data_IF_307654045035
#
_entry.id   IF_307654045035
#
_cell.length_a   1.000
_cell.length_b   1.000
_cell.length_c   1.000
_cell.angle_alpha   90.00
_cell.angle_beta   90.00
_cell.angle_gamma   90.00
#
_symmetry.space_group_name_H-M   'P 1'
#
loop_
_entity.id
_entity.type
_entity.pdbx_description
1 polymer ?
#
# COMPACT_ATOMS: atom_id res chain seq x y z
N UNK A 1 18.26 5.42 -4.33
CA UNK A 1 18.12 6.31 -3.69
C UNK A 1 17.11 7.06 -3.27
N UNK A 2 16.20 6.74 -2.83
CA UNK A 2 14.93 7.79 -2.21
C UNK A 2 15.52 9.49 -1.71
N UNK A 3 15.90 10.13 -2.77
CA UNK A 3 16.52 11.93 -2.60
C UNK A 3 14.88 12.62 -2.06
N UNK A 4 14.74 12.29 -0.66
CA UNK A 4 13.23 13.42 -0.79
C UNK A 4 14.50 14.42 0.18
N UNK A 5 14.66 15.62 -0.65
CA UNK A 5 14.84 16.65 -0.35
C UNK A 5 13.75 17.93 0.13
N UNK A 6 12.13 17.28 0.47
CA UNK A 6 11.16 17.88 0.96
C UNK A 6 10.19 16.69 0.56
N UNK A 7 9.22 16.32 1.50
CA UNK A 7 7.55 15.77 0.75
C UNK A 7 8.17 14.09 0.84
N UNK A 8 8.74 13.29 1.43
CA UNK A 8 8.79 12.24 2.19
C UNK A 8 8.81 12.29 3.28
N UNK A 9 8.28 11.55 4.26
CA UNK A 9 8.16 11.27 5.99
C UNK A 9 8.59 9.85 6.32
N UNK A 10 9.36 8.90 7.12
CA UNK A 10 9.47 7.72 8.23
C UNK A 10 8.64 8.10 8.85
N UNK A 11 7.63 6.93 9.37
CA UNK A 11 7.31 7.39 10.71
C UNK A 11 7.05 5.98 11.69
N UNK A 12 8.09 5.36 12.19
CA UNK A 12 8.26 4.36 13.45
C UNK A 12 9.89 3.94 14.25
N UNK A 13 10.51 3.06 15.25
CA UNK A 13 11.05 2.84 14.88
C UNK A 13 11.67 1.26 14.71
N UNK A 14 12.66 1.61 13.63
CA UNK A 14 13.12 0.15 12.74
C UNK A 14 13.31 -0.73 13.58
N UNK A 15 13.99 -0.90 14.57
CA UNK A 15 14.39 -1.75 15.49
C UNK A 15 14.46 -1.36 16.90
N UNK A 16 14.41 -1.95 18.18
CA UNK A 16 14.63 -2.09 19.31
C UNK A 16 14.58 -3.33 20.20
N UNK A 17 16.37 -3.43 20.10
CA UNK A 17 15.98 -5.27 20.31
C UNK A 17 15.86 -5.98 19.68
N UNK A 18 15.37 -6.90 19.64
CA UNK A 18 14.09 -8.27 18.44
C UNK A 18 12.57 -7.64 18.82
N UNK A 19 12.61 -6.19 18.74
CA UNK A 19 11.22 -5.95 18.33
C UNK A 19 11.23 -4.78 17.34
N UNK A 20 10.53 -4.96 16.16
CA UNK A 20 10.45 -4.48 14.62
C UNK A 20 9.04 -3.40 14.65
N UNK A 21 9.02 -2.41 13.68
CA UNK A 21 8.01 -1.75 13.45
C UNK A 21 8.12 -1.73 12.10
N UNK A 22 6.84 -1.51 11.42
CA UNK A 22 6.69 -0.70 9.98
C UNK A 22 6.77 0.80 10.42
N UNK A 23 7.59 1.28 8.98
CA UNK A 23 7.87 2.64 8.73
C UNK A 23 7.52 2.99 7.52
N UNK A 24 6.00 3.18 7.83
CA UNK A 24 5.35 4.20 6.55
C UNK A 24 6.34 4.76 6.01
N UNK A 25 6.26 4.96 4.74
CA UNK A 25 7.02 6.07 4.67
C UNK A 25 5.54 7.13 3.38
N UNK A 26 5.88 8.33 4.34
CA UNK A 26 4.43 9.12 4.28
C UNK A 26 5.04 9.94 2.47
N UNK A 27 3.95 10.37 1.44
CA UNK A 27 4.39 10.81 0.67
C UNK A 27 3.60 11.99 0.50
N UNK A 28 3.71 13.12 -0.08
CA UNK A 28 2.86 14.32 -0.39
C UNK A 28 2.34 14.22 -1.49
N UNK A 29 2.45 13.41 -2.33
CA UNK A 29 1.82 12.86 -3.46
C UNK A 29 0.86 12.02 -3.39
N UNK A 30 0.40 11.37 -2.17
CA UNK A 30 -0.81 11.00 -1.10
C UNK A 30 -1.38 11.90 -0.09
N UNK A 31 -0.91 12.65 -0.22
CA UNK A 31 -1.60 13.64 0.62
C UNK A 31 -2.98 14.12 0.72
N UNK A 32 -3.67 13.94 1.63
CA UNK A 32 -5.11 14.71 0.98
C UNK A 32 -5.57 15.48 2.13
N UNK A 33 -6.76 16.48 2.35
CA UNK A 33 -7.79 17.10 2.96
C UNK A 33 -8.01 16.60 3.98
N UNK A 34 -8.74 15.23 3.71
CA UNK A 34 -9.89 14.56 4.60
C UNK A 34 -9.67 13.41 4.09
N UNK A 35 -9.82 12.31 5.37
CA UNK A 35 -9.44 10.87 5.25
C UNK A 35 -10.25 9.94 6.15
N UNK A 36 -11.14 9.30 5.83
CA UNK A 36 -11.56 8.01 6.81
C UNK A 36 -10.80 7.17 6.88
N UNK A 37 -10.56 6.68 8.33
CA UNK A 37 -9.75 5.61 8.81
C UNK A 37 -10.40 4.76 9.81
N UNK A 38 -10.34 3.49 10.03
CA UNK A 38 -10.09 2.56 10.78
C UNK A 38 -8.93 2.24 12.05
N UNK A 39 -9.33 2.64 13.33
CA UNK A 39 -8.02 2.17 14.43
C UNK A 39 -8.47 0.71 14.51
N UNK A 40 -7.31 0.08 14.27
CA UNK A 40 -7.04 -1.18 14.61
C UNK A 40 -6.30 -1.20 15.91
N UNK A 41 -6.96 -2.49 16.46
CA UNK A 41 -6.08 -3.24 17.87
C UNK A 41 -6.19 -2.00 18.88
N UNK A 42 -6.52 -2.90 20.43
CA UNK A 42 -6.16 -1.90 21.02
C UNK A 42 -5.09 -0.79 21.23
N UNK A 43 -4.51 -0.12 20.30
CA UNK A 43 -3.65 1.08 20.14
C UNK A 43 -2.80 1.35 21.48
N UNK A 44 -3.10 1.10 22.78
CA UNK A 44 -2.36 1.51 23.67
C UNK A 44 -2.50 0.83 24.49
N UNK A 45 -1.35 0.12 25.03
CA UNK A 45 -1.01 -1.51 25.71
C UNK A 45 -2.24 -1.56 27.18
N UNK A 46 -2.57 -0.57 27.75
CA UNK A 46 -3.19 -0.14 29.44
C UNK A 46 -4.65 -0.89 28.67
N UNK A 47 -4.92 -1.70 28.13
CA UNK A 47 -6.82 -2.21 27.83
C UNK A 47 -7.29 -0.87 27.57
N UNK A 48 -7.36 0.18 27.21
CA UNK A 48 -8.12 1.25 27.09
C UNK A 48 -8.41 1.80 25.43
N UNK A 49 -8.12 0.66 24.58
CA UNK A 49 -8.24 0.91 23.38
C UNK A 49 -8.20 2.15 22.34
N UNK A 50 -6.99 2.85 22.75
CA UNK A 50 -6.66 3.92 22.02
C UNK A 50 -5.62 4.19 21.43
N UNK A 51 -5.38 5.01 20.27
CA UNK A 51 -4.35 4.93 19.34
C UNK A 51 -3.38 6.15 19.06
N UNK A 52 -2.16 6.07 18.15
CA UNK A 52 -2.30 7.14 18.02
C UNK A 52 -2.32 7.74 16.63
N UNK A 53 -2.31 8.45 15.55
CA UNK A 53 -2.16 9.01 14.43
C UNK A 53 -1.42 10.27 14.50
N UNK A 54 -0.41 9.67 13.77
CA UNK A 54 0.78 10.83 13.24
C UNK A 54 0.69 11.46 11.95
N UNK A 55 0.14 12.80 12.15
CA UNK A 55 0.18 13.46 10.94
C UNK A 55 1.02 14.22 10.63
N UNK A 56 1.92 14.40 9.56
CA UNK A 56 2.58 15.30 8.97
C UNK A 56 1.93 16.56 7.77
N UNK A 57 2.45 17.43 7.91
CA UNK A 57 1.49 18.76 7.57
C UNK A 57 2.97 19.02 6.16
N UNK A 58 1.91 19.30 4.98
CA UNK A 58 2.86 19.77 3.85
C UNK A 58 3.38 20.57 4.03
N UNK A 59 3.59 21.73 2.69
CA UNK A 59 4.31 23.42 2.66
C UNK A 59 3.50 24.25 3.11
N UNK A 60 2.20 24.04 3.59
CA UNK A 60 2.02 25.10 3.69
C UNK A 60 0.75 24.72 5.40
N UNK A 61 0.71 25.80 6.30
CA UNK A 61 0.59 25.35 7.69
C UNK A 61 -1.55 25.04 7.34
N UNK A 62 -1.35 23.92 8.32
CA UNK A 62 -2.22 23.44 8.31
C UNK A 62 -3.36 23.61 9.52
N UNK A 63 -5.05 23.89 9.95
CA UNK A 63 -5.35 23.40 10.96
C UNK A 63 -6.19 21.91 10.65
N UNK A 64 -5.92 20.93 12.05
CA UNK A 64 -5.83 19.94 11.54
C UNK A 64 -6.84 19.50 12.78
N UNK A 65 -7.67 18.75 12.48
CA UNK A 65 -8.77 17.85 13.29
C UNK A 65 -9.29 16.38 13.51
N UNK A 66 -9.11 15.62 14.31
CA UNK A 66 -9.75 14.51 14.80
C UNK A 66 -11.15 14.74 15.04
N UNK A 67 -12.46 13.40 14.25
CA UNK A 67 -13.71 13.60 14.84
C UNK A 67 -13.78 11.61 14.78
N UNK A 68 -14.55 11.30 15.60
CA UNK A 68 -15.52 9.63 15.30
C UNK A 68 -15.76 9.83 13.92
N UNK A 69 -15.57 8.67 13.62
CA UNK A 69 -16.78 8.46 11.82
C UNK A 69 -18.20 8.89 12.20
N UNK A 70 -19.02 8.84 13.23
CA UNK A 70 -20.16 9.53 12.93
C UNK A 70 -20.20 11.19 13.73
N UNK A 71 -18.82 12.09 13.08
CA UNK A 71 -18.87 13.18 13.63
C UNK A 71 -18.88 13.87 14.86
N UNK A 72 -18.79 13.06 16.32
CA UNK A 72 -18.63 13.23 17.46
C UNK A 72 -17.07 13.71 17.97
N UNK A 73 -16.79 14.66 18.15
CA UNK A 73 -15.56 15.29 18.47
C UNK A 73 -14.82 13.89 19.54
N UNK A 74 -13.30 13.99 19.11
CA UNK A 74 -12.25 12.49 19.91
C UNK A 74 -11.79 13.88 21.21
N UNK A 75 -12.13 13.20 22.24
CA UNK A 75 -11.75 13.68 23.56
C UNK A 75 -10.65 13.33 24.05
N UNK A 76 -9.46 13.75 23.79
CA UNK A 76 -7.96 12.73 24.33
C UNK A 76 -7.02 13.92 24.57
N UNK A 77 -6.68 14.18 25.84
CA UNK A 77 -6.22 13.52 26.62
C UNK A 77 -7.05 12.78 27.65
N UNK A 78 -6.70 11.69 28.43
CA UNK A 78 -6.98 10.98 29.33
C UNK A 78 -7.18 12.24 30.47
N UNK A 79 -8.63 12.94 30.93
CA UNK A 79 -8.71 13.38 31.94
C UNK A 79 -9.03 15.06 31.61
N UNK A 80 -8.39 15.69 30.23
CA UNK A 80 -8.53 16.92 29.89
C UNK A 80 -9.43 17.52 29.11
N UNK A 81 -10.05 16.86 28.76
CA UNK A 81 -11.66 17.26 28.04
C UNK A 81 -11.49 17.99 26.92
N UNK A 82 -10.21 18.06 26.23
CA UNK A 82 -10.44 18.64 24.93
C UNK A 82 -10.50 18.31 23.22
N UNK A 83 -11.17 18.74 22.64
CA UNK A 83 -11.49 18.49 21.53
C UNK A 83 -10.00 18.36 20.56
N UNK A 84 -9.66 17.31 20.07
CA UNK A 84 -8.84 17.31 19.20
C UNK A 84 -9.02 17.90 17.93
N UNK A 85 -9.54 19.47 18.12
CA UNK A 85 -9.86 20.12 16.66
C UNK A 85 -9.37 21.23 16.59
N UNK A 86 -9.10 21.69 15.11
CA UNK A 86 -8.30 22.90 14.64
C UNK A 86 -6.80 23.13 15.06
N UNK A 87 -6.11 22.01 15.18
CA UNK A 87 -4.82 22.34 15.73
C UNK A 87 -4.09 22.50 14.53
N UNK A 88 -3.14 23.98 15.31
CA UNK A 88 -2.49 24.65 14.24
C UNK A 88 -0.98 23.65 13.87
N UNK A 89 -0.87 23.20 12.48
CA UNK A 89 0.59 22.74 12.15
C UNK A 89 1.25 23.21 11.42
N UNK A 90 2.62 23.38 11.35
CA UNK A 90 3.47 24.42 11.18
C UNK A 90 3.75 23.81 9.75
N UNK A 91 4.15 24.23 8.49
CA UNK A 91 4.81 24.18 7.55
C UNK A 91 6.09 22.78 7.80
N UNK A 92 5.59 21.38 7.00
CA UNK A 92 6.77 20.48 7.05
C UNK A 92 6.50 19.92 8.78
N UNK A 93 6.00 20.67 9.31
CA UNK A 93 5.75 20.12 10.97
C UNK A 93 5.05 18.98 11.27
N UNK A 94 5.12 18.28 12.38
CA UNK A 94 4.24 17.29 12.45
C UNK A 94 2.85 16.77 13.90
N UNK A 95 2.15 16.55 14.00
CA UNK A 95 1.01 16.14 14.81
C UNK A 95 0.86 15.43 15.10
N UNK A 96 0.50 14.81 16.23
CA UNK A 96 0.25 13.38 16.57
C UNK A 96 -1.00 13.79 17.97
N UNK A 97 -2.02 12.17 17.26
CA UNK A 97 -3.03 13.11 17.75
C UNK A 97 -3.94 11.31 18.68
N UNK A 98 -4.49 11.16 19.17
CA UNK A 98 -5.10 10.11 20.11
C UNK A 98 -6.59 9.55 19.55
N UNK A 99 -6.22 8.67 19.00
CA UNK A 99 -7.80 7.72 19.15
C UNK A 99 -8.66 7.28 20.36
N UNK A 100 -9.42 7.17 20.68
CA UNK A 100 -10.25 7.05 21.71
C UNK A 100 -10.85 5.70 21.94
N UNK A 101 -11.15 4.69 20.87
CA UNK A 101 -11.70 3.63 20.57
C UNK A 101 -11.22 2.52 18.85
N UNK A 102 -11.49 1.60 19.42
CA UNK A 102 -11.07 0.67 18.00
C UNK A 102 -12.32 1.17 16.64
N UNK A 103 -12.48 2.11 16.46
CA UNK A 103 -13.26 2.60 15.47
C UNK A 103 -13.07 3.47 14.68
N UNK A 104 -14.06 4.10 13.48
CA UNK A 104 -13.55 4.93 12.56
C UNK A 104 -13.51 6.23 12.67
N UNK A 105 -12.36 6.85 12.43
CA UNK A 105 -12.62 8.46 12.21
C UNK A 105 -12.22 9.05 11.52
N UNK A 106 -12.35 10.24 11.16
CA UNK A 106 -12.08 11.62 9.87
C UNK A 106 -11.21 12.18 10.88
N UNK A 107 -9.97 12.25 9.56
CA UNK A 107 -8.98 13.02 10.04
C UNK A 107 -9.51 13.93 8.84
N UNK A 108 -9.23 15.36 9.20
CA UNK A 108 -9.52 16.20 8.89
C UNK A 108 -8.64 17.26 8.90
N UNK A 109 -8.37 18.44 7.74
CA UNK A 109 -7.39 19.59 7.70
C UNK A 109 -7.81 20.38 6.73
N UNK A 110 -7.18 22.11 6.72
CA UNK A 110 -7.22 22.61 6.04
C UNK A 110 -6.22 23.13 4.71
N UNK A 111 -5.31 22.36 4.66
CA UNK A 111 -4.37 22.21 3.19
C UNK A 111 -4.17 20.65 3.56
N UNK A 112 -3.59 19.87 2.45
CA UNK A 112 -2.85 18.67 2.09
C UNK A 112 -1.86 17.68 3.49
N UNK A 113 -2.00 17.09 3.86
CA UNK A 113 -1.59 16.27 4.82
C UNK A 113 -1.38 15.13 4.79
N UNK A 114 -0.33 14.36 5.05
CA UNK A 114 0.09 13.18 5.24
C UNK A 114 -0.10 12.51 6.54
N UNK A 115 -0.89 11.09 6.54
CA UNK A 115 -0.84 10.77 8.06
C UNK A 115 -0.14 8.78 7.94
N UNK A 116 -0.07 8.42 9.13
CA UNK A 116 -0.52 6.82 9.48
C UNK A 116 -1.08 6.41 10.66
N UNK A 117 -1.77 5.99 10.42
CA UNK A 117 -2.34 5.54 12.58
C UNK A 117 -0.94 4.28 12.83
N UNK A 118 -1.25 4.72 14.08
CA UNK A 118 0.16 3.71 14.95
C UNK A 118 -0.44 3.12 16.12
N UNK A 119 -0.35 1.93 16.59
CA UNK A 119 -0.65 1.58 17.80
C UNK A 119 0.35 0.59 18.32
N UNK A 120 0.92 1.02 19.91
CA UNK A 120 1.80 0.38 20.38
C UNK A 120 1.09 -1.31 21.16
N UNK A 121 2.08 -2.01 20.50
CA UNK A 121 1.99 -3.62 21.04
C UNK A 121 2.41 -4.54 22.00
N UNK A 122 3.34 -3.18 22.57
CA UNK A 122 3.50 -3.71 24.00
C UNK A 122 3.98 -3.29 25.13
N UNK A 123 3.49 -3.57 26.04
CA UNK A 123 3.47 -2.57 27.81
C UNK A 123 5.00 -2.47 28.24
N UNK A 124 5.84 -3.38 28.41
CA UNK A 124 7.02 -3.87 29.04
C UNK A 124 8.02 -4.35 27.94
N UNK A 125 8.72 -3.62 27.85
CA UNK A 125 9.99 -4.17 27.14
C UNK A 125 10.95 -3.45 25.43
N UNK A 126 11.37 -3.14 24.48
CA UNK A 126 11.39 -2.92 23.83
C UNK A 126 9.69 -2.79 22.61
N UNK A 127 9.67 -1.82 22.73
CA UNK A 127 8.32 -1.55 21.66
C UNK A 127 8.27 -1.64 20.53
N UNK A 128 7.27 -2.18 20.03
CA UNK A 128 6.93 -2.49 18.23
C UNK A 128 5.47 -1.88 18.17
N UNK A 129 5.38 -1.75 17.43
CA UNK A 129 4.24 -0.75 16.64
C UNK A 129 3.31 -0.94 15.59
N UNK A 130 2.33 -1.74 15.35
CA UNK A 130 1.68 -1.66 14.13
C UNK A 130 1.29 -0.20 13.40
N UNK A 131 1.82 -0.03 12.35
CA UNK A 131 2.01 1.14 11.87
C UNK A 131 1.33 1.26 10.36
N UNK A 132 0.22 2.33 10.19
CA UNK A 132 -0.42 1.78 8.46
C UNK A 132 -0.77 3.31 7.93
N UNK A 133 -0.30 3.57 6.45
CA UNK A 133 -0.23 4.86 5.85
C UNK A 133 -1.61 5.07 5.77
N UNK A 134 -2.19 6.63 6.34
CA UNK A 134 -3.37 6.68 5.95
C UNK A 134 -3.23 7.04 4.36
N UNK A 135 -4.49 6.58 4.05
CA UNK A 135 -4.35 6.82 2.45
C UNK A 135 -5.48 8.08 2.14
N UNK A 136 -5.52 8.38 0.78
CA UNK A 136 -6.64 9.42 0.36
C UNK A 136 -7.68 8.31 0.12
N UNK A 137 -9.71 8.77 0.43
CA UNK A 137 -10.05 7.97 -0.01
C UNK A 137 -10.03 7.74 -1.31
N UNK A 138 -11.06 6.54 -2.30
CA UNK A 138 -11.09 6.22 -3.01
C UNK A 138 -12.33 5.31 -3.29
N UNK A 139 -12.19 5.38 -4.83
CA UNK A 139 -13.35 4.41 -5.13
C UNK A 139 -13.20 3.14 -5.64
N UNK A 140 -12.26 3.28 -5.87
CA UNK A 140 -11.55 2.22 -6.74
C UNK A 140 -9.81 1.62 -6.75
N UNK A 141 -9.44 0.55 -6.34
CA UNK A 141 -8.38 0.22 -5.83
C UNK A 141 -8.14 -1.15 -5.68
N UNK A 142 -6.65 -1.58 -5.55
CA UNK A 142 -6.26 -2.88 -5.61
C UNK A 142 -5.75 -3.25 -3.91
N UNK A 143 -6.22 -4.33 -3.57
CA UNK A 143 -4.97 -4.21 -2.18
C UNK A 143 -5.12 -5.95 -1.94
N UNK A 144 -4.08 -6.99 -1.22
CA UNK A 144 -4.22 -7.96 -0.81
C UNK A 144 -4.92 -8.10 0.65
N UNK A 145 -6.18 -8.66 0.68
CA UNK A 145 -7.20 -8.20 1.76
C UNK A 145 -6.30 -9.90 2.75
N UNK A 146 -6.07 -9.57 3.46
CA UNK A 146 -5.74 -10.45 5.26
C UNK A 146 -5.87 -9.65 6.05
N UNK A 147 -7.38 -10.06 6.74
CA UNK A 147 -7.75 -9.39 8.01
C UNK A 147 -7.90 -7.69 8.45
N UNK A 148 -8.74 -7.82 7.02
CA UNK A 148 -9.06 -6.17 6.44
C UNK A 148 -10.21 -5.16 6.97
N UNK A 149 -10.20 -4.28 7.57
CA UNK A 149 -11.37 -3.76 7.38
C UNK A 149 -11.63 -2.82 6.58
N UNK A 150 -12.94 -2.77 6.18
CA UNK A 150 -13.02 -1.65 4.82
C UNK A 150 -14.09 -1.01 5.21
N UNK A 151 -14.27 0.75 5.35
CA UNK A 151 -14.49 1.54 5.93
C UNK A 151 -15.48 2.72 5.22
N UNK A 152 -16.32 3.24 5.46
CA UNK A 152 -17.01 4.28 4.10
C UNK A 152 -17.40 5.58 5.02
N UNK A 153 -17.35 6.48 4.81
CA UNK A 153 -17.91 7.82 5.23
C UNK A 153 -19.27 8.03 4.98
N UNK A 154 -20.32 7.28 3.99
CA UNK A 154 -21.45 7.20 3.64
C UNK A 154 -22.13 6.10 3.73
N UNK A 155 -23.87 6.16 4.19
CA UNK A 155 -24.54 5.49 4.61
C UNK A 155 -24.51 4.20 3.52
N UNK A 156 -24.58 3.20 3.41
CA UNK A 156 -25.05 2.74 2.27
C UNK A 156 -24.35 2.31 0.97
N UNK A 157 -22.64 2.86 1.42
CA UNK A 157 -21.39 2.36 0.47
C UNK A 157 -21.59 1.18 -0.30
N UNK A 158 -22.37 0.81 -1.28
CA UNK A 158 -21.93 -0.49 -2.22
C UNK A 158 -20.47 -0.51 -2.55
N UNK A 159 -20.03 -1.66 -2.23
CA UNK A 159 -18.60 -2.38 -2.12
C UNK A 159 -18.83 -3.50 -3.31
N UNK A 160 -17.88 -3.18 -4.19
CA UNK A 160 -17.85 -4.64 -5.14
C UNK A 160 -16.39 -4.74 -4.96
N UNK A 161 -16.35 -6.55 -5.07
CA UNK A 161 -14.83 -6.72 -4.51
C UNK A 161 -14.70 -7.59 -6.07
N UNK A 162 -13.29 -7.92 -6.73
CA UNK A 162 -12.96 -8.77 -7.72
C UNK A 162 -11.63 -9.21 -7.49
N UNK A 163 -11.35 -10.57 -6.82
CA UNK A 163 -9.90 -11.27 -7.22
C UNK A 163 -9.53 -11.67 -7.62
N UNK A 164 -8.28 -11.98 -8.08
CA UNK A 164 -7.88 -12.70 -9.39
C UNK A 164 -7.92 -13.92 -9.51
N UNK A 165 -8.60 -14.63 -8.70
CA UNK A 165 -8.69 -16.19 -8.95
C UNK A 165 -9.93 -15.82 -9.47
N UNK A 166 -10.82 -15.20 -9.52
CA UNK A 166 -11.92 -15.26 -9.91
C UNK A 166 -13.38 -14.74 -9.41
N UNK A 167 -12.71 -14.74 -8.09
CA UNK A 167 -14.12 -14.71 -7.06
C UNK A 167 -14.37 -13.59 -6.83
N UNK A 168 -16.08 -13.38 -7.14
CA UNK A 168 -16.65 -11.43 -7.28
C UNK A 168 -17.59 -11.83 -6.11
N UNK A 169 -17.71 -10.56 -5.58
CA UNK A 169 -19.25 -10.58 -4.98
C UNK A 169 -19.03 -8.77 -4.71
N UNK A 170 -20.35 -8.75 -3.72
CA UNK A 170 -20.67 -7.18 -3.18
C UNK A 170 -20.75 -7.21 -1.92
N UNK A 171 -20.26 -6.29 -1.37
CA UNK A 171 -21.34 -5.91 0.43
C UNK A 171 -21.53 -4.39 0.39
N UNK A 172 -22.08 -4.26 1.60
CA UNK A 172 -22.14 -2.65 1.96
C UNK A 172 -21.93 -2.15 2.91
N UNK A 173 -21.08 -1.14 3.13
CA UNK A 173 -20.45 -0.53 4.42
C UNK A 173 -21.32 1.11 4.70
N UNK A 174 -21.60 1.20 6.41
CA UNK A 174 -21.46 2.44 6.34
C UNK A 174 -20.71 2.83 7.42
N UNK A 175 -21.11 4.17 7.95
CA UNK A 175 -20.20 4.74 9.03
C UNK A 175 -20.29 4.27 10.54
N UNK A 176 -19.68 3.72 11.06
CA UNK A 176 -19.75 3.64 12.45
C UNK A 176 -20.16 1.62 11.92
N UNK A 177 -20.05 1.06 10.98
CA UNK A 177 -20.44 0.00 10.75
C UNK A 177 -19.09 -0.78 9.76
N UNK A 178 -17.95 -0.56 9.91
CA UNK A 178 -16.68 -0.88 9.09
C UNK A 178 -16.89 -2.62 8.64
N UNK A 179 -16.81 -3.05 7.82
CA UNK A 179 -17.23 -4.60 7.24
C UNK A 179 -15.76 -5.20 7.27
N UNK A 180 -15.42 -6.39 7.82
CA UNK A 180 -14.07 -7.38 7.45
C UNK A 180 -14.49 -8.03 6.23
N UNK A 181 -12.87 -7.19 5.46
CA UNK A 181 -12.83 -8.14 4.15
C UNK A 181 -12.51 -9.53 3.66
N UNK A 182 -12.06 -10.13 4.77
CA UNK A 182 -11.68 -11.24 4.48
C UNK A 182 -12.51 -11.86 4.63
N UNK A 183 -13.62 -12.03 5.69
CA UNK A 183 -14.95 -12.43 5.80
C UNK A 183 -15.72 -12.39 5.05
N UNK A 184 -15.46 -11.32 3.87
CA UNK A 184 -16.59 -11.56 2.77
C UNK A 184 -16.22 -11.96 1.41
N UNK A 185 -14.48 -11.91 1.54
CA UNK A 185 -13.96 -12.30 0.12
C UNK A 185 -13.94 -13.85 -0.18
N UNK A 186 -13.66 -14.46 1.19
CA UNK A 186 -13.27 -15.98 1.83
C UNK A 186 -11.66 -16.05 1.07
N UNK A 187 -11.02 -15.30 0.93
CA UNK A 187 -9.62 -14.67 1.01
C UNK A 187 -8.90 -15.59 1.87
N UNK A 188 -8.37 -17.39 1.83
CA UNK A 188 -7.39 -17.96 2.19
C UNK A 188 -6.10 -17.79 2.34
N UNK A 189 -5.46 -17.24 1.09
CA UNK A 189 -4.47 -17.43 0.80
C UNK A 189 -3.91 -16.04 1.13
N UNK A 190 -2.67 -16.24 1.82
CA UNK A 190 -2.49 -15.40 2.97
C UNK A 190 -1.27 -13.91 2.80
N UNK A 191 -0.57 -14.40 1.66
CA UNK A 191 0.95 -13.93 1.62
C UNK A 191 1.31 -13.34 0.24
N UNK A 192 0.45 -11.78 -0.33
CA UNK A 192 0.95 -11.13 -1.01
C UNK A 192 0.77 -11.90 -2.72
N UNK A 193 0.57 -13.62 -2.96
CA UNK A 193 0.52 -14.00 -4.17
C UNK A 193 -0.44 -13.11 -4.73
N UNK A 194 0.04 -13.21 -6.27
CA UNK A 194 -0.79 -13.06 -7.40
C UNK A 194 -2.81 -13.10 -7.15
N UNK A 195 -2.47 -14.71 -6.95
CA UNK A 195 -4.30 -14.97 -6.66
C UNK A 195 -4.94 -14.89 -5.57
N UNK A 196 -4.18 -13.77 -4.38
CA UNK A 196 -4.83 -12.79 -2.97
C UNK A 196 -5.19 -11.32 -3.68
N UNK A 197 -4.24 -11.03 -5.04
CA UNK A 197 -4.58 -9.41 -5.61
C UNK A 197 -6.06 -9.51 -5.52
N UNK A 198 -6.55 -8.04 -4.46
CA UNK A 198 -8.28 -7.76 -4.82
C UNK A 198 -8.71 -6.54 -5.32
N UNK A 199 -8.89 -6.44 -6.31
CA UNK A 199 -9.60 -4.95 -6.49
C UNK A 199 -11.10 -5.08 -5.81
N UNK A 200 -11.09 -3.74 -5.76
CA UNK A 200 -12.74 -2.80 -5.42
C UNK A 200 -12.95 -1.52 -6.30
N UNK A 201 -14.50 -1.79 -6.47
CA UNK A 201 -15.30 -0.88 -6.65
C UNK A 201 -16.29 -0.47 -5.97
N UNK A 202 -16.51 0.71 -5.39
CA UNK A 202 -17.23 1.41 -4.19
C UNK A 202 -18.20 2.14 -5.11
N UNK A 203 -19.65 2.07 -5.20
CA UNK A 203 -20.56 3.44 -5.25
C UNK A 203 -20.74 4.13 -4.20
N UNK A 204 -19.77 5.11 -4.08
CA UNK A 204 -19.29 6.32 -3.07
C UNK A 204 -17.12 6.01 -2.76
N UNK A 205 -17.01 6.76 -1.75
CA UNK A 205 -15.68 6.31 -1.16
C UNK A 205 -15.29 5.57 -0.10
N UNK A 206 -14.20 5.01 -0.02
CA UNK A 206 -13.84 3.95 0.87
C UNK A 206 -12.23 4.17 1.63
N UNK A 207 -12.25 4.06 2.40
CA UNK A 207 -10.66 3.50 3.06
C UNK A 207 -11.25 1.82 3.22
N UNK A 208 -9.72 0.94 2.53
CA UNK A 208 -9.92 -0.64 3.30
C UNK A 208 -8.15 -0.65 3.46
N UNK A 209 -7.73 -1.67 4.92
CA UNK A 209 -6.36 -1.67 5.07
C UNK A 209 -6.66 -2.97 4.44
N UNK A 210 -5.06 -3.92 4.19
CA UNK A 210 -4.86 -5.19 4.55
C UNK A 210 -4.69 -4.98 6.62
N UNK A 211 -5.74 -6.38 6.89
CA UNK A 211 -5.15 -6.25 8.65
C UNK A 211 -3.90 -7.01 8.36
N UNK A 212 -3.03 -6.93 9.97
CA UNK A 212 -1.66 -7.04 10.23
C UNK A 212 -2.17 -8.70 10.75
N UNK A 213 -0.75 -9.19 10.17
CA UNK A 213 -0.68 -10.67 10.60
C UNK A 213 -0.94 -10.67 12.56
N UNK A 214 -0.88 -11.44 13.17
CA UNK A 214 -0.94 -11.93 15.01
C UNK A 214 -0.07 -10.92 15.25
N UNK A 215 1.10 -10.60 14.93
CA UNK A 215 2.07 -9.61 15.13
C UNK A 215 2.23 -8.38 14.45
N UNK A 216 1.12 -7.71 13.86
CA UNK A 216 0.51 -6.73 13.85
C UNK A 216 2.06 -5.79 12.33
N UNK A 217 2.87 -6.58 11.95
CA UNK A 217 3.42 -6.50 10.79
C UNK A 217 3.09 -6.63 8.96
N UNK A 218 2.14 -7.06 9.29
CA UNK A 218 1.66 -7.16 7.55
C UNK A 218 0.69 -6.54 7.07
N UNK A 219 0.99 -5.51 7.23
CA UNK A 219 -0.22 -3.80 6.63
C UNK A 219 -0.24 -3.07 5.53
N UNK A 220 -0.42 -3.67 4.31
CA UNK A 220 -0.42 -2.56 3.23
C UNK A 220 -1.91 -1.75 3.62
N UNK A 221 -1.86 -0.72 3.07
CA UNK A 221 -3.20 -0.20 2.88
C UNK A 221 -3.77 0.28 1.27
N UNK A 222 -5.28 0.00 1.23
CA UNK A 222 -6.06 -0.09 -0.34
C UNK A 222 -5.44 0.80 -0.77
N UNK A 223 -4.31 0.65 -2.40
CA UNK A 223 -3.63 1.62 -3.37
C UNK A 223 -4.85 2.32 -3.94
N UNK A 224 -5.15 3.02 -4.14
CA UNK A 224 -6.20 3.86 -4.94
C UNK A 224 -5.46 3.67 -6.39
N UNK A 225 -6.42 3.07 -7.56
CA UNK A 225 -5.86 3.21 -8.87
C UNK A 225 -5.64 4.56 -9.58
N UNK A 226 -6.04 6.02 -9.28
CA UNK A 226 -5.69 7.10 -9.41
C UNK A 226 -3.84 7.18 -9.20
N UNK A 227 -4.06 6.49 -8.13
CA UNK A 227 -2.44 6.86 -7.35
C UNK A 227 -1.17 5.93 -8.00
N UNK A 228 -1.45 4.47 -8.79
CA UNK A 228 -0.72 3.95 -9.57
C UNK A 228 0.26 4.06 -10.63
N UNK A 229 1.60 4.04 -10.37
CA UNK A 229 2.39 4.61 -11.54
C UNK A 229 3.17 3.37 -12.04
N UNK A 230 3.74 3.55 -13.14
CA UNK A 230 4.64 2.44 -14.35
C UNK A 230 5.94 2.94 -14.04
N UNK A 231 6.83 3.44 -12.70
CA UNK A 231 8.11 3.42 -12.54
C UNK A 231 7.61 3.59 -11.03
N UNK A 232 8.35 2.27 -10.11
CA UNK A 232 8.15 1.89 -8.76
C UNK A 232 9.53 1.68 -8.45
N UNK A 233 10.21 2.18 -7.12
CA UNK A 233 11.21 1.95 -6.37
C UNK A 233 11.13 0.40 -6.25
N UNK A 234 12.04 -0.51 -6.48
CA UNK A 234 12.60 -1.89 -5.49
C UNK A 234 13.72 -1.13 -4.38
N UNK A 235 13.25 -0.88 -3.16
CA UNK A 235 14.33 -0.22 -2.42
C UNK A 235 15.33 -1.39 -1.27
N UNK A 236 14.58 -2.47 -1.35
CA UNK A 236 15.15 -3.91 -0.84
C UNK A 236 16.01 -4.60 -1.87
N UNK A 237 16.49 -5.14 -0.92
CA UNK A 237 17.16 -6.66 -1.25
C UNK A 237 16.57 -7.81 -0.91
N UNK A 238 16.34 -8.58 -1.82
CA UNK A 238 15.28 -9.84 -1.37
C UNK A 238 16.12 -11.15 -1.17
N UNK A 239 15.67 -11.31 -0.41
CA UNK A 239 16.23 -12.61 0.15
C UNK A 239 15.71 -14.07 -1.09
N UNK A 240 16.60 -15.09 -1.44
CA UNK A 240 15.96 -15.86 -1.97
C UNK A 240 15.90 -17.23 -1.17
N UNK A 241 15.09 -16.55 -0.37
CA UNK A 241 14.91 -17.48 1.27
C UNK A 241 12.65 -17.39 1.30
N UNK A 242 12.29 -18.12 1.54
CA UNK A 242 10.95 -17.75 2.08
C UNK A 242 10.05 -17.82 0.48
N UNK A 243 8.94 -17.69 0.52
CA UNK A 243 7.73 -17.85 -0.56
C UNK A 243 7.81 -16.02 -0.70
N UNK A 244 6.22 -15.75 -1.63
CA UNK A 244 5.59 -14.53 -2.31
C UNK A 244 5.12 -14.20 -0.74
N UNK A 245 5.00 -14.44 0.54
CA UNK A 245 4.47 -14.23 1.46
C UNK A 245 5.73 -13.22 2.54
N UNK A 246 6.62 -13.74 2.45
CA UNK A 246 7.86 -13.20 3.51
C UNK A 246 9.15 -12.85 2.78
N UNK A 247 9.24 -13.50 1.23
CA UNK A 247 10.31 -12.81 0.48
C UNK A 247 10.07 -12.45 -0.79
N UNK A 248 9.85 -10.82 -1.49
CA UNK A 248 9.28 -11.43 -2.84
C UNK A 248 8.98 -9.72 -3.12
N UNK A 249 8.53 -9.85 -4.35
CA UNK A 249 8.21 -8.27 -5.36
C UNK A 249 6.75 -8.85 -5.84
N UNK A 250 5.87 -8.34 -5.02
CA UNK A 250 3.96 -8.66 -5.48
C UNK A 250 4.19 -7.15 -6.36
N UNK A 251 3.20 -7.32 -7.33
CA UNK A 251 3.27 -6.41 -8.36
C UNK A 251 1.56 -6.69 -8.98
N UNK A 252 0.56 -5.60 -8.66
CA UNK A 252 -0.04 -6.14 -9.18
C UNK A 252 -1.01 -4.47 -10.18
N UNK A 253 -1.85 -4.85 -10.82
CA UNK A 253 -2.76 -3.75 -11.80
C UNK A 253 -4.40 -4.34 -11.89
N UNK A 254 -4.86 -2.62 -12.19
CA UNK A 254 -6.08 -2.98 -12.72
C UNK A 254 -6.06 -3.54 -14.65
N UNK A 255 -5.13 -3.08 -15.14
CA UNK A 255 -5.05 -4.02 -16.41
C UNK A 255 -3.85 -4.70 -16.73
N UNK A 256 -4.39 -5.79 -17.94
CA UNK A 256 -3.21 -6.59 -18.19
C UNK A 256 -1.82 -6.25 -18.77
N UNK A 257 -0.49 -6.54 -18.24
CA UNK A 257 0.70 -5.80 -18.61
C UNK A 257 2.31 -6.70 -18.48
N UNK A 258 2.98 -5.74 -18.57
CA UNK A 258 4.70 -6.96 -18.04
C UNK A 258 5.04 -5.72 -17.71
N UNK A 259 5.61 -6.21 -16.44
CA UNK A 259 6.36 -5.66 -15.27
C UNK A 259 8.23 -5.96 -15.66
N UNK A 260 8.78 -5.22 -15.74
CA UNK A 260 10.34 -5.36 -15.72
C UNK A 260 10.55 -4.97 -14.57
N UNK A 261 11.46 -5.93 -13.53
CA UNK A 261 12.10 -5.48 -12.55
C UNK A 261 13.83 -5.69 -12.70
N UNK A 262 14.34 -4.04 -12.37
CA UNK A 262 16.07 -3.94 -12.69
C UNK A 262 16.59 -3.91 -11.29
N UNK A 263 17.38 -4.13 -11.17
CA UNK A 263 18.51 -4.17 -9.90
C UNK A 263 19.52 -3.43 -10.03
N UNK A 264 20.42 -3.16 -9.14
CA UNK A 264 21.30 -2.07 -8.83
C UNK A 264 22.45 -3.21 -9.60
N UNK A 265 23.50 -2.97 -10.35
CA UNK A 265 24.48 -4.08 -10.58
C UNK A 265 25.90 -3.33 -9.89
N UNK A 266 26.32 -3.50 -8.81
CA UNK A 266 27.31 -2.30 -8.51
C UNK A 266 29.30 -3.04 -8.52
N UNK A 267 28.70 -4.01 -9.75
CA UNK A 267 30.08 -4.35 -10.86
C UNK A 267 29.94 -2.84 -11.86
N UNK A 268 29.23 -3.17 -12.16
CA UNK A 268 28.98 -2.53 -13.32
C UNK A 268 28.40 -1.00 -13.46
N UNK A 269 28.37 -0.46 -12.33
CA UNK A 269 27.45 0.98 -11.80
C UNK A 269 26.19 0.87 -12.73
N UNK A 270 25.27 -0.10 -13.24
CA UNK A 270 24.12 0.26 -14.23
C UNK A 270 22.83 -0.63 -13.31
N UNK A 271 21.80 0.09 -13.74
CA UNK A 271 20.93 -0.78 -13.83
C UNK A 271 20.37 -2.08 -14.79
N UNK A 272 20.05 -3.16 -14.36
CA UNK A 272 20.28 -4.46 -15.07
C UNK A 272 19.17 -5.02 -14.85
N UNK A 273 18.55 -5.88 -16.38
CA UNK A 273 16.90 -6.44 -16.43
C UNK A 273 17.11 -7.85 -15.47
N UNK A 274 16.62 -7.70 -14.15
CA UNK A 274 16.87 -9.34 -13.72
C UNK A 274 15.32 -10.14 -14.24
N UNK A 275 14.53 -9.71 -13.75
CA UNK A 275 12.96 -10.19 -14.22
C UNK A 275 12.29 -9.56 -15.30
N UNK A 276 11.35 -10.28 -15.92
CA UNK A 276 10.06 -9.87 -16.80
C UNK A 276 9.40 -10.54 -16.13
N UNK A 277 7.86 -9.94 -15.64
CA UNK A 277 7.07 -10.54 -14.68
C UNK A 277 5.75 -10.27 -15.76
N UNK A 278 5.00 -11.24 -15.95
CA UNK A 278 3.50 -11.19 -16.68
C UNK A 278 3.01 -10.60 -15.93
N UNK A 279 1.58 -9.54 -15.99
CA UNK A 279 0.70 -9.34 -15.11
C UNK A 279 -0.61 -9.56 -16.01
N UNK A 280 -1.61 -10.60 -15.40
CA UNK A 280 -2.51 -11.57 -16.08
C UNK A 280 -3.25 -11.64 -15.23
N UNK A 281 -4.74 -11.69 -15.56
CA UNK A 281 -5.78 -12.09 -14.93
C UNK A 281 -6.11 -13.57 -14.21
N UNK A 282 -4.80 -14.39 -14.12
CA UNK A 282 -5.20 -15.71 -13.90
C UNK A 282 -6.25 -16.60 -14.88
N UNK A 283 -6.08 -17.79 -14.66
CA UNK A 283 -6.37 -18.64 -15.96
C UNK A 283 -7.69 -19.00 -15.36
N UNK A 284 -8.38 -18.57 -14.56
CA UNK A 284 -9.83 -18.35 -14.21
C UNK A 284 -10.75 -17.62 -14.84
N UNK A 285 -10.01 -16.55 -15.21
CA UNK A 285 -10.82 -15.66 -16.28
C UNK A 285 -10.73 -15.26 -17.78
N UNK A 286 -11.68 -15.49 -18.31
CA UNK A 286 -11.82 -15.54 -20.00
C UNK A 286 -12.73 -13.88 -19.97
N UNK A 287 -11.97 -13.17 -20.46
CA UNK A 287 -12.32 -11.40 -21.10
C UNK A 287 -13.27 -11.93 -21.80
N UNK A 288 -14.65 -11.36 -21.84
CA UNK A 288 -15.56 -11.61 -22.65
C UNK A 288 -16.18 -10.36 -22.85
N UNK A 289 -16.57 -9.62 -21.57
CA UNK A 289 -17.15 -8.74 -21.10
C UNK A 289 -16.25 -7.42 -20.78
N UNK A 290 -17.17 -6.22 -20.63
CA UNK A 290 -16.40 -4.55 -19.51
C UNK A 290 -16.23 -5.65 -18.04
N UNK A 291 -17.32 -6.12 -17.50
CA UNK A 291 -16.75 -6.67 -16.35
C UNK A 291 -15.78 -7.82 -15.07
N UNK A 292 -15.54 -8.18 -16.91
CA UNK A 292 -14.32 -9.33 -16.46
C UNK A 292 -12.94 -8.35 -16.73
N UNK A 293 -13.24 -7.44 -17.01
CA UNK A 293 -11.95 -6.55 -16.53
C UNK A 293 -11.81 -5.51 -15.44
N UNK A 294 -12.47 -5.86 -14.45
CA UNK A 294 -12.26 -5.03 -13.09
C UNK A 294 -11.96 -6.49 -12.34
N UNK A 295 -11.81 -7.63 -12.92
CA UNK A 295 -10.79 -8.76 -11.79
C UNK A 295 -8.90 -8.15 -12.22
N UNK A 296 -8.18 -7.58 -11.00
CA UNK A 296 -7.49 -7.23 -11.83
C UNK A 296 -6.56 -8.36 -12.02
N UNK A 297 -5.24 -7.69 -12.55
CA UNK A 297 -4.12 -8.66 -13.16
C UNK A 297 -2.91 -8.35 -12.19
N UNK A 298 -2.06 -9.41 -11.87
CA UNK A 298 -1.03 -9.52 -10.83
C UNK A 298 0.02 -10.65 -11.51
N UNK A 299 1.56 -10.55 -11.26
CA UNK A 299 2.45 -11.08 -11.00
C UNK A 299 3.48 -10.90 -9.76
N UNK A 300 3.92 -11.86 -9.71
CA UNK A 300 5.04 -11.88 -8.53
C UNK A 300 6.68 -12.12 -8.70
N UNK A 301 7.67 -11.82 -7.82
CA UNK A 301 8.81 -12.60 -7.87
C UNK A 301 9.06 -13.17 -6.35
N UNK A 302 9.28 -14.44 -6.29
CA UNK A 302 9.41 -15.31 -5.33
C UNK A 302 9.78 -16.84 -5.67
N UNK A 303 9.98 -17.80 -4.48
CA UNK A 303 10.28 -18.66 -4.56
C UNK A 303 9.24 -19.28 -4.03
N UNK A 304 8.46 -19.98 -5.26
CA UNK A 304 6.87 -20.57 -5.03
C UNK A 304 6.78 -20.94 -6.46
N UNK A 305 5.76 -21.45 -6.46
CA UNK A 305 5.22 -22.02 -7.97
C UNK A 305 4.01 -21.68 -8.81
N UNK A 306 3.06 -20.74 -7.74
CA UNK A 306 1.89 -20.31 -7.74
C UNK A 306 1.60 -19.45 -9.82
N UNK A 307 0.42 -19.69 -9.77
CA UNK A 307 0.31 -18.50 -11.38
C UNK A 307 0.14 -17.77 -11.90
N UNK A 308 1.22 -16.33 -12.42
CA UNK A 308 2.05 -15.90 -12.33
C UNK A 308 3.40 -15.27 -11.28
N UNK A 309 3.70 -16.47 -11.03
CA UNK A 309 5.05 -15.93 -10.16
C UNK A 309 6.17 -16.79 -11.47
N UNK A 310 7.20 -15.49 -11.42
CA UNK A 310 8.71 -16.02 -11.59
C UNK A 310 9.56 -16.24 -10.17
N UNK A 311 10.19 -17.08 -10.57
CA UNK A 311 10.89 -18.02 -9.40
C UNK A 311 12.20 -17.11 -9.22
N UNK A 312 12.59 -16.68 -7.86
CA UNK A 312 13.77 -15.64 -7.31
C UNK A 312 14.73 -16.83 -8.02
N UNK A 313 15.74 -16.38 -7.98
CA UNK A 313 16.81 -17.42 -8.48
C UNK A 313 18.14 -16.48 -8.52
N UNK A 314 18.35 -16.87 -7.05
CA UNK A 314 19.53 -16.22 -5.78
C UNK A 314 18.94 -14.86 -5.66
N UNK A 315 19.75 -14.02 -4.52
CA UNK A 315 18.97 -12.85 -4.27
C UNK A 315 18.90 -11.39 -5.31
N UNK A 316 18.33 -10.77 -4.96
CA UNK A 316 17.91 -9.88 -5.65
C UNK A 316 17.87 -8.75 -5.38
N UNK A 317 19.18 -8.01 -6.13
CA UNK A 317 19.56 -6.32 -5.48
C UNK A 317 17.94 -5.49 -5.57
N UNK A 318 18.19 -4.23 -4.57
CA UNK A 318 17.60 -2.77 -4.66
C UNK A 318 17.93 -2.68 -6.03
N UNK A 319 16.54 -2.04 -6.51
CA UNK A 319 16.23 -1.59 -7.98
C UNK A 319 15.24 -0.93 -8.30
N UNK A 320 14.48 -0.89 -9.50
CA UNK A 320 13.12 -0.57 -10.15
C UNK A 320 12.69 -1.50 -10.62
N UNK A 321 10.90 -1.27 -10.49
CA UNK A 321 10.07 -1.90 -11.32
C UNK A 321 9.48 -0.66 -12.30
N UNK A 322 9.39 -1.47 -13.79
CA UNK A 322 8.99 -0.32 -14.56
C UNK A 322 8.31 -1.57 -15.46
N UNK A 323 7.35 -0.63 -15.66
CA UNK A 323 5.82 -1.72 -16.05
C UNK A 323 5.15 -0.70 -17.05
N UNK A 324 4.37 -1.55 -18.02
CA UNK A 324 3.82 -0.91 -19.34
C UNK A 324 2.39 -0.26 -19.38
N UNK A 325 1.98 -0.78 -17.61
CA UNK A 325 0.68 -0.24 -17.40
C UNK A 325 1.00 0.41 -15.95
N UNK A 326 -0.05 0.83 -15.19
CA UNK A 326 -0.03 1.27 -13.73
C UNK A 326 -0.03 -0.13 -12.82
N UNK A 327 0.79 0.33 -12.13
CA UNK A 327 1.05 -0.65 -11.25
C UNK A 327 0.78 -0.01 -9.36
N UNK A 328 0.76 -1.27 -8.72
CA UNK A 328 1.06 -1.34 -7.23
C UNK A 328 1.77 -2.42 -6.81
N UNK A 329 3.28 -2.01 -5.93
CA UNK A 329 4.24 -2.84 -5.73
C UNK A 329 4.16 -3.20 -3.97
N UNK A 330 4.17 -4.28 -3.86
CA UNK A 330 5.18 -4.55 -2.32
C UNK A 330 6.01 -5.19 -2.49
N UNK A 331 6.88 -5.22 -1.48
CA UNK A 331 8.26 -5.83 -1.31
C UNK A 331 8.61 -6.64 0.14
N UNK A 332 8.95 -7.36 0.06
CA UNK A 332 9.45 -8.05 1.09
C UNK A 332 10.76 -8.84 1.57
N UNK A 333 11.08 -8.93 2.61
CA UNK A 333 12.09 -9.73 2.78
C UNK A 333 12.50 -10.33 3.70
N UNK A 334 12.98 -11.75 3.70
CA UNK A 334 12.81 -12.87 4.61
C UNK A 334 14.69 -12.49 5.65
N UNK A 335 15.17 -11.74 5.63
CA UNK A 335 16.04 -12.15 5.86
C UNK A 335 16.93 -10.81 6.63
N UNK A 336 16.11 -10.37 7.85
CA UNK A 336 17.20 -9.10 8.67
C UNK A 336 18.53 -8.90 8.87
N UNK A 337 19.36 -9.78 8.24
CA UNK A 337 20.64 -10.15 8.39
C UNK A 337 21.36 -9.70 6.52
N UNK A 338 20.18 -9.83 6.01
CA UNK A 338 20.75 -9.21 4.54
C UNK A 338 20.70 -7.47 4.60
N UNK A 339 21.42 -7.27 5.23
CA UNK A 339 21.89 -5.58 5.42
C UNK A 339 23.20 -4.94 4.62
N UNK A 340 22.94 -5.22 3.23
CA UNK A 340 24.12 -4.42 2.54
C UNK A 340 24.50 -3.12 2.19
N UNK A 341 25.93 -2.44 2.51
CA UNK A 341 25.91 -0.93 2.26
C UNK A 341 25.40 -0.28 1.03
N UNK A 342 25.11 0.85 0.87
CA UNK A 342 24.15 1.33 0.19
C UNK A 342 25.02 2.47 0.14
N UNK A 343 25.57 3.12 -1.28
CA UNK A 343 26.32 4.58 -1.70
C UNK A 343 25.44 5.57 -1.65
N UNK A 344 25.93 6.44 -0.89
CA UNK A 344 25.14 7.61 -1.15
C UNK A 344 25.99 8.68 -2.00
N UNK A 345 25.33 9.60 -2.73
CA UNK A 345 25.51 10.40 -3.36
C UNK A 345 26.97 11.19 -3.40
N UNK A 346 27.25 11.42 -2.05
CA UNK A 346 28.12 12.17 -1.43
C UNK A 346 29.33 11.02 -1.26
N UNK A 347 29.48 9.69 -1.72
CA UNK A 347 30.51 8.82 -1.56
C UNK A 347 30.45 8.51 -0.24
N UNK A 348 29.69 8.25 0.73
CA UNK A 348 29.68 7.77 1.76
C UNK A 348 28.75 6.16 1.75
N UNK A 349 29.12 5.15 2.61
CA UNK A 349 28.13 4.08 2.49
C UNK A 349 27.22 4.66 4.02
N UNK A 350 25.76 3.86 3.65
CA UNK A 350 24.87 3.59 4.82
C UNK A 350 24.50 2.41 4.91
N UNK A 351 23.69 1.38 5.96
CA UNK A 351 23.02 0.32 5.84
C UNK A 351 21.84 0.93 4.91
N UNK A 352 21.62 -0.22 3.85
CA UNK A 352 20.37 -0.20 3.44
C UNK A 352 18.83 -0.14 4.06
N UNK A 353 18.00 -0.21 4.08
CA UNK A 353 16.63 -0.26 4.17
C UNK A 353 16.65 -2.22 4.51
N UNK A 354 16.51 -1.87 5.72
CA UNK A 354 15.93 -3.91 6.26
C UNK A 354 15.14 -4.02 6.88
N UNK A 355 14.39 -5.01 6.20
CA UNK A 355 12.85 -5.53 6.72
C UNK A 355 12.86 -6.76 6.94
N UNK A 356 12.38 -7.14 7.58
CA UNK A 356 12.33 -8.53 8.04
C UNK A 356 11.00 -9.25 8.43
N UNK A 357 10.73 -10.13 6.76
CA UNK A 357 9.38 -10.62 6.69
C UNK A 357 8.18 -9.71 6.59
N UNK A 358 8.57 -8.12 6.22
CA UNK A 358 7.57 -7.61 6.43
C UNK A 358 7.08 -6.51 5.31
N UNK A 359 6.15 -6.25 4.86
CA UNK A 359 5.21 -5.31 3.75
C UNK A 359 5.89 -4.25 3.48
N UNK A 360 6.55 -3.91 2.38
CA UNK A 360 6.71 -2.73 2.28
C UNK A 360 6.03 -2.30 0.99
N UNK A 361 4.73 -1.59 1.11
CA UNK A 361 4.30 -0.98 -0.10
C UNK A 361 5.34 0.08 -0.84
N UNK A 362 5.33 0.33 -1.91
CA UNK A 362 6.58 1.08 -2.78
C UNK A 362 5.72 2.00 -3.77
N UNK A 363 5.91 3.59 -3.61
CA UNK A 363 5.23 4.26 -4.34
C UNK A 363 6.43 5.13 -5.10
N UNK A 364 5.53 5.36 -6.13
CA UNK A 364 6.41 5.34 -7.61
C UNK A 364 6.11 6.48 -8.43
N UNK A 365 6.22 7.04 -9.94
CA UNK A 365 5.65 8.13 -10.61
C UNK A 365 5.70 7.48 -11.80
N UNK A 366 4.95 8.18 -12.60
CA UNK A 366 4.18 8.06 -14.65
C UNK A 366 5.33 9.41 -15.00
N UNK A 367 6.49 9.07 -15.37
CA UNK A 367 6.85 10.30 -16.27
C UNK A 367 6.41 10.19 -17.58
N UNK A 368 6.67 10.93 -18.24
CA UNK A 368 5.70 11.83 -19.41
C UNK A 368 5.92 11.04 -20.66
N UNK A 369 6.91 10.25 -20.73
CA UNK A 369 7.39 9.75 -22.10
C UNK A 369 6.82 8.01 -21.71
N UNK A 370 7.45 7.88 -20.39
CA UNK A 370 6.57 6.55 -20.19
C UNK A 370 4.95 6.23 -19.90
N UNK A 371 3.52 6.34 -20.31
CA UNK A 371 2.61 6.56 -20.35
C UNK A 371 1.69 5.37 -20.63
N UNK A 372 1.03 4.84 -20.20
CA UNK A 372 -0.02 3.75 -20.60
C UNK A 372 -1.33 4.17 -21.06
N UNK A 373 -1.68 4.11 -22.48
CA UNK A 373 -2.54 4.81 -22.79
C UNK A 373 -3.91 3.46 -22.95
N UNK A 374 -4.86 3.46 -22.76
CA UNK A 374 -5.71 2.40 -22.38
C UNK A 374 -7.07 3.29 -23.18
N UNK A 375 -7.98 2.99 -23.69
CA UNK A 375 -8.98 3.29 -24.79
C UNK A 375 -10.05 2.27 -24.34
N UNK A 376 -11.13 2.40 -24.68
CA UNK A 376 -12.41 1.86 -24.99
C UNK A 376 -12.87 1.72 -26.37
N UNK A 377 -12.62 0.12 -26.84
CA UNK A 377 -13.10 -0.18 -28.35
C UNK A 377 -15.09 -0.36 -28.80
N UNK A 378 -15.41 -0.45 -29.66
CA UNK A 378 -16.27 -0.56 -30.17
C UNK A 378 -17.28 -1.56 -29.31
N UNK A 379 -16.48 -2.78 -28.75
CA UNK A 379 -17.39 -4.05 -28.29
C UNK A 379 -17.17 -3.00 -27.01
N UNK A 380 -17.12 -1.98 -26.40
CA UNK A 380 -17.17 -2.05 -24.93
C UNK A 380 -16.18 -2.02 -24.01
N UNK A 381 -15.00 -3.00 -24.26
CA UNK A 381 -13.95 -3.67 -23.79
C UNK A 381 -12.51 -2.16 -23.83
N UNK A 382 -12.17 -2.81 -22.58
CA UNK A 382 -10.75 -1.78 -22.57
C UNK A 382 -9.16 -2.56 -23.54
N UNK A 383 -8.63 -1.65 -24.23
CA UNK A 383 -7.72 -1.60 -24.88
C UNK A 383 -6.54 -0.91 -24.35
N UNK A 384 -5.34 -1.75 -23.84
CA UNK A 384 -4.15 -0.62 -23.87
C UNK A 384 -3.40 -0.42 -25.51
N UNK A 385 -2.57 0.74 -25.69
CA UNK A 385 -1.75 0.59 -27.18
C UNK A 385 -0.73 -0.07 -27.09
N UNK A 386 -0.13 -0.96 -27.50
CA UNK A 386 1.43 -1.32 -27.58
C UNK A 386 1.99 -1.16 -29.08
N UNK A 387 3.57 -0.46 -28.77
CA UNK A 387 4.24 -0.13 -29.45
C UNK A 387 5.25 -0.71 -30.03
N UNK A 388 5.20 -1.51 -30.72
CA UNK A 388 6.48 -2.88 -30.73
C UNK A 388 7.32 -2.18 -31.94
N UNK A 389 8.35 -2.76 -32.04
CA UNK A 389 9.45 -2.67 -32.47
C UNK A 389 9.87 -1.83 -33.98
N UNK A 390 10.37 -0.58 -34.21
CA UNK A 390 10.05 -0.12 -35.78
C UNK A 390 8.69 0.64 -35.23
N UNK A 391 8.15 1.09 -34.15
CA UNK A 391 7.26 2.31 -33.48
C UNK A 391 5.74 1.66 -34.82
N UNK A 392 5.69 0.53 -34.84
CA UNK A 392 3.92 0.14 -35.27
C UNK A 392 2.88 0.28 -33.59
N UNK A 393 1.89 0.71 -34.05
CA UNK A 393 1.16 1.05 -33.33
C UNK A 393 0.01 -0.16 -32.70
N UNK A 394 -0.18 -0.87 -31.74
CA UNK A 394 -1.67 -1.91 -31.96
C UNK A 394 -2.25 -1.80 -30.53
N UNK A 395 -3.75 -2.27 -30.32
CA UNK A 395 -4.42 -2.24 -29.66
C UNK A 395 -4.85 -3.58 -29.20
N UNK A 396 -4.55 -4.13 -27.58
CA UNK A 396 -4.70 -5.69 -27.21
C UNK A 396 -5.83 -5.13 -26.09
N UNK A 397 -5.97 -5.99 -25.83
CA UNK A 397 -7.11 -6.50 -24.69
C UNK A 397 -6.40 -6.00 -23.09
N UNK A 398 -6.73 -4.76 -22.60
CA UNK A 398 -6.39 -4.47 -21.60
C UNK A 398 -7.21 -4.82 -19.97
#
# INVERSE_FOLDING_TARGET
IITASQGFYGFSEQVNGNSESPMPLLSYGLSFKSSFLFAFRDSNNNGDNRGFIRVVNGPLKSLVSLTRGDGTPVNTEAGSGTPQTDIEVAPWGFLTLQTDENTEFILSSTNPVMACIHAEMRTVGPRYHDSRLVMPLTNDGITWPRSGNVSAPFDNTLVNYYVRDGATGNFTVSPGSPVDFDGQTGANDSDYEPDGATRVRAVGLISAYSGADSAGLEASPLMPTSAMSQVIAQPLFISDTGDGGNSGVAIASPFVGTAKVYEWNDVTKTIDLAYTVPLNRGTAVTVATRDDQNIPSAGLIANETVEGTVELIGQLNAGVVIADVPITVVVQNADAGLTPTVRSQNGTTTTSIVNDDDETLSLGITPADLKAEITTGEDGLLYKRVVAAGGVETWVVA
#
